data_IF_905736233325
#
_entry.id   IF_905736233325
#
_cell.length_a   1.000
_cell.length_b   1.000
_cell.length_c   1.000
_cell.angle_alpha   90.00
_cell.angle_beta   90.00
_cell.angle_gamma   90.00
#
_symmetry.space_group_name_H-M   'P 1'
#
loop_
_entity.id
_entity.type
_entity.pdbx_description
1 polymer ?
#
# COMPACT_ATOMS: atom_id res chain seq x y z
N UNK A 1 -2.54 19.61 -2.22
CA UNK A 1 -3.34 19.80 -1.43
C UNK A 1 -3.04 18.40 -0.42
N UNK A 2 -2.55 18.87 1.16
CA UNK A 2 -2.54 17.90 2.11
C UNK A 2 -3.79 16.35 2.04
N UNK A 3 -3.18 15.39 1.46
CA UNK A 3 -3.98 13.85 1.67
C UNK A 3 -5.12 13.70 3.04
N UNK A 4 -5.83 14.10 2.94
CA UNK A 4 -7.01 13.86 4.22
C UNK A 4 -6.72 12.20 4.78
N UNK A 5 -6.67 12.20 5.69
CA UNK A 5 -6.85 10.89 6.53
C UNK A 5 -8.26 10.31 6.35
N UNK A 6 -8.63 9.36 5.97
CA UNK A 6 -9.78 8.60 5.63
C UNK A 6 -10.05 8.53 7.22
N UNK A 7 -8.97 7.36 7.67
CA UNK A 7 -9.17 6.78 9.10
C UNK A 7 -8.20 6.79 9.94
N UNK A 8 -8.47 6.72 11.41
CA UNK A 8 -7.08 7.12 12.16
C UNK A 8 -6.88 5.92 13.06
N UNK A 9 -6.04 4.75 13.64
CA UNK A 9 -5.68 3.87 14.62
C UNK A 9 -4.57 4.30 15.40
N UNK A 10 -5.30 3.83 16.54
CA UNK A 10 -4.26 4.68 18.18
C UNK A 10 -4.15 3.67 18.68
N UNK A 11 -2.84 2.87 18.55
CA UNK A 11 -2.19 1.60 19.49
C UNK A 11 -1.66 2.23 21.05
N UNK A 12 -2.46 2.11 22.06
CA UNK A 12 -1.54 3.02 22.94
C UNK A 12 -0.74 2.17 23.94
N UNK A 13 -1.15 1.05 24.12
CA UNK A 13 -0.57 -0.16 24.94
C UNK A 13 0.88 -1.09 24.55
N UNK A 14 0.73 -1.29 23.46
CA UNK A 14 1.42 -1.82 22.91
C UNK A 14 2.68 -1.09 22.20
N UNK A 15 2.89 -0.59 21.03
CA UNK A 15 4.24 0.61 20.64
C UNK A 15 4.22 1.63 20.45
N UNK A 16 2.98 2.43 21.39
CA UNK A 16 2.08 3.83 21.07
C UNK A 16 2.75 4.30 20.16
N UNK A 17 1.72 3.87 19.01
CA UNK A 17 1.58 4.08 18.04
C UNK A 17 0.45 4.97 16.99
N UNK A 18 0.86 5.53 16.10
CA UNK A 18 -0.70 6.21 15.65
C UNK A 18 -0.47 5.67 14.18
N UNK A 19 -1.59 5.63 13.23
CA UNK A 19 -1.45 4.83 12.35
C UNK A 19 -2.41 6.22 11.25
N UNK A 20 -2.21 6.77 10.28
CA UNK A 20 -3.20 7.25 9.50
C UNK A 20 -3.36 6.67 7.86
N UNK A 21 -4.30 6.07 7.43
CA UNK A 21 -4.72 5.43 6.39
C UNK A 21 -5.04 7.06 5.49
N UNK A 22 -4.80 6.88 4.27
CA UNK A 22 -4.87 7.52 2.75
C UNK A 22 -5.06 7.18 2.02
N UNK A 23 -5.59 7.57 0.92
CA UNK A 23 -6.15 6.82 -0.22
C UNK A 23 -5.39 5.70 -0.85
N UNK A 24 -4.10 6.76 -0.77
CA UNK A 24 -3.02 5.69 -1.57
C UNK A 24 -1.85 5.07 -1.23
N UNK A 25 -2.01 5.44 0.79
CA UNK A 25 -0.54 4.94 1.47
C UNK A 25 -1.13 5.20 3.53
N UNK A 26 -0.62 4.78 3.97
CA UNK A 26 -0.33 4.45 4.92
C UNK A 26 0.85 5.15 5.97
N UNK A 27 0.52 5.85 6.80
CA UNK A 27 1.44 6.70 7.71
C UNK A 27 1.44 5.92 8.83
N UNK A 28 2.61 5.70 9.30
CA UNK A 28 2.88 4.83 10.72
C UNK A 28 3.89 5.58 11.82
N UNK A 29 3.45 6.40 12.86
CA UNK A 29 3.98 6.91 13.86
C UNK A 29 4.18 6.56 15.05
N UNK A 30 5.84 5.60 14.97
CA UNK A 30 6.09 5.20 16.18
C UNK A 30 6.22 6.26 17.53
N UNK A 31 5.68 6.60 19.02
CA UNK A 31 5.78 7.57 19.59
C UNK A 31 7.31 7.23 20.18
N UNK A 32 8.00 8.21 20.39
CA UNK A 32 9.47 7.90 20.95
C UNK A 32 8.98 8.15 22.79
N UNK A 33 9.74 7.63 23.74
CA UNK A 33 9.89 7.95 25.36
C UNK A 33 9.70 9.27 25.20
N UNK A 34 9.02 10.05 26.09
CA UNK A 34 8.91 11.19 26.28
C UNK A 34 8.81 12.10 25.37
N UNK A 35 8.46 12.19 23.86
CA UNK A 35 8.02 12.71 22.59
C UNK A 35 8.97 13.19 22.00
N UNK A 36 10.58 12.79 22.60
CA UNK A 36 11.69 13.14 21.73
C UNK A 36 11.83 11.50 20.78
N UNK A 37 11.84 12.31 19.68
CA UNK A 37 12.44 11.17 18.94
C UNK A 37 11.27 9.99 17.87
N UNK A 38 10.27 10.79 17.48
CA UNK A 38 9.21 10.01 16.72
C UNK A 38 9.76 9.25 14.90
N UNK A 39 9.56 8.35 15.12
CA UNK A 39 9.72 7.65 13.92
C UNK A 39 8.41 7.17 12.93
N UNK A 40 8.66 8.36 11.65
CA UNK A 40 7.12 8.49 11.13
C UNK A 40 8.00 7.83 9.62
N UNK A 41 6.64 6.61 9.47
CA UNK A 41 6.94 5.81 8.02
C UNK A 41 5.59 5.99 7.26
N UNK A 42 5.75 6.50 6.06
CA UNK A 42 4.81 6.50 4.81
C UNK A 42 5.36 5.76 3.87
N UNK A 43 4.09 4.59 3.64
CA UNK A 43 3.95 3.50 3.24
C UNK A 43 3.15 3.70 2.13
N UNK A 44 3.07 3.64 0.33
CA UNK A 44 2.75 3.61 -0.38
C UNK A 44 1.84 2.01 -0.64
N UNK A 45 0.72 1.84 -0.57
CA UNK A 45 0.02 0.76 -0.37
C UNK A 45 0.09 -0.63 -1.67
N UNK A 46 0.80 0.45 -2.80
CA UNK A 46 1.03 -0.34 -4.29
C UNK A 46 2.63 -1.46 -3.73
N UNK A 47 2.99 -0.77 -2.69
CA UNK A 47 4.61 -1.48 -2.16
C UNK A 47 4.36 -2.73 -1.04
N UNK A 48 3.43 -2.82 -0.49
CA UNK A 48 2.96 -4.00 0.69
C UNK A 48 2.85 -4.77 -0.41
N UNK A 49 3.62 -5.89 0.01
CA UNK A 49 3.57 -7.46 -0.66
C UNK A 49 2.92 -8.07 0.00
N UNK A 50 2.73 -8.20 1.47
CA UNK A 50 1.38 -8.64 2.36
C UNK A 50 1.88 -8.00 3.71
N UNK A 51 0.74 -8.52 4.50
CA UNK A 51 0.30 -7.86 5.81
C UNK A 51 0.26 -9.58 6.91
N UNK A 52 1.12 -9.80 7.69
CA UNK A 52 0.98 -10.78 8.51
C UNK A 52 0.92 -10.18 9.79
N UNK A 53 -0.07 -10.99 10.91
CA UNK A 53 -0.84 -10.46 12.01
C UNK A 53 -0.63 -11.78 12.86
N UNK A 54 0.50 -11.41 14.33
CA UNK A 54 0.50 -12.69 15.16
C UNK A 54 0.13 -12.03 16.28
N UNK A 55 -1.14 -12.94 16.65
CA UNK A 55 -1.60 -12.92 17.94
C UNK A 55 -0.87 -12.67 18.99
N UNK A 56 -1.74 -11.97 20.32
CA UNK A 56 -0.58 -11.60 20.98
C UNK A 56 -0.64 -13.83 22.05
N UNK A 57 0.20 -13.09 23.21
CA UNK A 57 0.49 -14.47 23.84
C UNK A 57 0.34 -14.27 25.00
N UNK A 58 0.23 -15.48 26.32
CA UNK A 58 0.44 -14.67 27.86
C UNK A 58 1.12 -14.06 27.94
N UNK A 59 2.87 -14.07 27.45
CA UNK A 59 3.69 -13.49 27.63
C UNK A 59 4.28 -12.57 26.37
N UNK A 60 3.22 -12.38 25.33
CA UNK A 60 3.88 -11.14 24.23
C UNK A 60 2.85 -10.70 23.72
N UNK A 61 2.93 -9.18 23.29
CA UNK A 61 2.04 -8.42 22.15
C UNK A 61 2.11 -9.07 21.11
N UNK A 62 0.81 -8.96 20.41
CA UNK A 62 1.02 -9.10 19.02
C UNK A 62 1.55 -8.21 18.19
N UNK A 63 1.63 -8.44 16.99
CA UNK A 63 2.25 -7.68 16.48
C UNK A 63 1.65 -7.61 14.57
N UNK A 64 1.24 -6.63 14.01
CA UNK A 64 1.23 -6.64 12.86
C UNK A 64 2.53 -6.14 11.86
N UNK A 65 2.79 -7.11 11.19
CA UNK A 65 4.23 -6.51 9.93
C UNK A 65 3.95 -6.71 8.51
N UNK A 66 4.05 -5.44 8.16
CA UNK A 66 4.04 -4.94 6.71
C UNK A 66 5.12 -5.32 6.07
N UNK A 67 5.13 -5.89 5.19
CA UNK A 67 6.14 -6.72 4.51
C UNK A 67 6.18 -6.01 2.97
N UNK A 68 7.16 -5.02 2.70
CA UNK A 68 7.71 -4.57 1.24
C UNK A 68 8.29 -4.79 -0.08
N UNK A 69 8.94 -6.09 0.76
CA UNK A 69 9.72 -6.89 -0.09
C UNK A 69 11.54 -6.40 -0.07
N UNK A 70 11.89 -5.17 0.10
CA UNK A 70 13.25 -4.96 0.46
C UNK A 70 12.97 -4.63 1.91
N UNK A 71 12.72 -5.34 3.02
CA UNK A 71 12.80 -5.26 4.07
C UNK A 71 14.20 -6.09 4.53
N UNK A 72 15.56 -5.75 3.66
CA UNK A 72 17.15 -6.21 4.04
C UNK A 72 17.62 -5.78 5.00
N UNK A 73 17.27 -4.24 5.95
CA UNK A 73 17.14 -4.16 7.42
C UNK A 73 16.76 -4.53 8.62
N UNK A 74 17.17 -5.26 9.47
CA UNK A 74 16.57 -5.15 10.58
C UNK A 74 15.60 -4.16 11.15
N UNK A 75 16.12 -2.96 10.95
CA UNK A 75 15.62 -1.40 11.27
C UNK A 75 14.59 -1.14 10.61
N UNK A 76 14.17 -1.24 9.46
CA UNK A 76 13.44 -1.36 8.19
C UNK A 76 12.29 -2.14 9.10
N UNK A 77 12.59 -3.13 9.10
CA UNK A 77 11.45 -4.36 9.96
C UNK A 77 10.64 -3.34 11.30
N UNK A 78 11.54 -3.06 12.38
CA UNK A 78 10.65 -2.50 13.14
C UNK A 78 9.89 -0.75 12.31
N UNK A 79 10.26 -0.61 11.78
CA UNK A 79 9.77 0.70 11.08
C UNK A 79 8.00 -0.13 10.61
N UNK A 80 7.94 -0.97 9.72
CA UNK A 80 7.00 -2.38 9.12
C UNK A 80 6.30 -2.20 10.29
N UNK A 81 6.43 -2.61 11.50
CA UNK A 81 6.00 -3.12 12.36
C UNK A 81 5.03 -2.88 13.57
N UNK A 82 3.54 -2.93 13.58
CA UNK A 82 2.95 -2.32 14.52
C UNK A 82 3.26 -3.30 15.70
N UNK A 83 3.01 -2.82 16.94
CA UNK A 83 2.91 -3.52 18.53
C UNK A 83 1.64 -3.17 18.65
N UNK A 84 0.56 -4.50 19.01
CA UNK A 84 -0.41 -4.14 20.37
C UNK A 84 -0.70 -5.40 21.11
N UNK A 85 -1.73 -4.76 22.07
CA UNK A 85 -1.66 -5.93 23.28
C UNK A 85 -3.26 -6.05 23.59
N UNK A 86 -3.33 -7.11 23.99
CA UNK A 86 -4.80 -8.32 23.94
C UNK A 86 -5.59 -7.57 24.17
N UNK A 87 -6.22 -6.10 24.42
CA UNK A 87 -7.57 -5.61 24.36
C UNK A 87 -7.53 -4.59 23.22
N UNK A 88 -6.29 -4.71 22.82
CA UNK A 88 -6.46 -4.05 20.68
C UNK A 88 -6.74 -4.98 19.76
N UNK A 89 -6.79 -6.52 20.08
CA UNK A 89 -6.84 -7.26 19.39
C UNK A 89 -7.79 -6.96 17.88
N UNK A 90 -8.78 -6.36 18.52
CA UNK A 90 -10.12 -6.04 17.76
C UNK A 90 -9.54 -5.27 16.99
N UNK A 91 -9.05 -3.80 17.08
CA UNK A 91 -8.77 -2.66 16.83
C UNK A 91 -7.30 -3.03 15.51
N UNK A 92 -6.71 -4.10 15.80
CA UNK A 92 -5.34 -4.85 14.64
C UNK A 92 -5.91 -5.57 13.76
N UNK A 93 -7.53 -6.27 14.17
CA UNK A 93 -7.49 -7.01 12.94
C UNK A 93 -8.36 -5.99 11.87
N UNK A 94 -9.16 -4.96 12.56
CA UNK A 94 -10.00 -3.81 11.64
C UNK A 94 -8.66 -3.60 10.55
N UNK A 95 -7.76 -2.87 11.94
CA UNK A 95 -6.48 -2.44 10.61
C UNK A 95 -6.39 -3.20 9.63
N UNK A 96 -5.86 -4.62 9.95
CA UNK A 96 -5.49 -5.71 8.86
C UNK A 96 -6.12 -5.94 7.60
N UNK A 97 -7.74 -5.85 7.92
CA UNK A 97 -8.84 -6.02 7.03
C UNK A 97 -8.82 -4.95 6.12
N UNK A 98 -8.74 -4.06 7.15
CA UNK A 98 -8.60 -2.32 6.30
C UNK A 98 -7.73 -2.28 5.08
N UNK A 99 -6.08 -2.52 5.88
CA UNK A 99 -5.04 -2.77 4.52
C UNK A 99 -5.13 -3.54 3.98
N UNK A 100 -5.55 -4.99 3.75
CA UNK A 100 -5.43 -5.70 2.62
C UNK A 100 -6.70 -5.13 2.30
N UNK A 101 -8.19 -5.18 2.32
CA UNK A 101 -8.68 -4.26 1.13
C UNK A 101 -8.44 -3.14 0.24
N UNK A 102 -7.23 -2.33 0.71
CA UNK A 102 -7.02 -1.07 -0.22
C UNK A 102 -5.49 -1.96 -0.76
N UNK A 103 -5.02 -2.70 -0.63
CA UNK A 103 -4.11 -3.17 -1.43
C UNK A 103 -4.74 -3.95 -2.55
N UNK A 104 -5.88 -4.94 -2.44
CA UNK A 104 -6.49 -5.31 -3.34
C UNK A 104 -7.48 -4.63 -4.56
N UNK A 105 -8.18 -3.39 -3.72
CA UNK A 105 -8.46 -2.49 -4.41
C UNK A 105 -7.34 -1.51 -5.36
N UNK A 106 -6.55 -1.25 -4.95
CA UNK A 106 -5.03 -1.13 -5.84
C UNK A 106 -4.74 -1.48 -7.08
N UNK A 107 -5.09 -3.32 -6.68
CA UNK A 107 -4.63 -4.30 -7.68
C UNK A 107 -5.15 -4.50 -8.58
N UNK A 108 -6.93 -4.40 -8.01
CA UNK A 108 -7.78 -4.45 -9.40
C UNK A 108 -8.14 -2.89 -10.07
N UNK A 109 -7.41 -2.16 -9.54
CA UNK A 109 -7.11 -0.73 -10.54
C UNK A 109 -6.11 -0.72 -11.54
N UNK A 110 -4.92 -1.45 -11.13
CA UNK A 110 -3.97 -2.43 -12.09
C UNK A 110 -4.38 -3.29 -12.87
N UNK A 111 -5.00 -4.28 -12.91
CA UNK A 111 -5.35 -4.82 -13.44
C UNK A 111 -6.31 -4.22 -14.81
N UNK A 112 -7.32 -3.74 -14.23
CA UNK A 112 -8.46 -3.07 -15.28
C UNK A 112 -7.67 -2.07 -16.25
N UNK A 113 -6.84 -1.38 -15.91
CA UNK A 113 -5.59 -0.38 -16.89
C UNK A 113 -4.74 -0.85 -17.63
N UNK A 114 -4.49 -2.19 -17.19
CA UNK A 114 -3.63 -3.41 -18.01
C UNK A 114 -4.82 -4.07 -19.34
N UNK A 115 -5.93 -4.34 -18.85
CA UNK A 115 -6.93 -5.07 -19.77
C UNK A 115 -7.29 -3.71 -20.61
N UNK A 116 -7.79 -2.17 -20.35
CA UNK A 116 -7.93 -1.19 -21.11
C UNK A 116 -6.81 -0.99 -22.10
N UNK A 117 -5.63 -0.97 -21.65
CA UNK A 117 -4.26 -0.59 -22.51
C UNK A 117 -4.04 -1.69 -23.44
N UNK A 118 -4.41 -3.23 -22.99
CA UNK A 118 -4.13 -3.89 -24.29
C UNK A 118 -5.36 -3.79 -25.01
N UNK A 119 -6.39 -3.90 -24.77
CA UNK A 119 -7.51 -3.49 -25.58
C UNK A 119 -6.82 -2.47 -26.80
N UNK A 120 -7.07 -0.91 -26.53
CA UNK A 120 -5.98 -0.08 -27.13
C UNK A 120 -5.01 -0.44 -28.27
N UNK A 121 -4.28 -0.99 -27.27
CA UNK A 121 -3.43 -1.50 -28.06
C UNK A 121 -4.09 -2.50 -29.60
N UNK A 122 -4.29 -3.51 -29.33
CA UNK A 122 -5.07 -4.20 -30.06
C UNK A 122 -5.68 -3.53 -31.09
N UNK A 123 -6.94 -2.03 -30.73
CA UNK A 123 -7.47 -1.57 -31.95
C UNK A 123 -6.56 -0.57 -32.68
N UNK A 124 -5.34 0.11 -32.34
CA UNK A 124 -4.35 0.69 -32.69
C UNK A 124 -3.48 -0.43 -33.61
N UNK A 125 -3.34 -1.46 -33.50
CA UNK A 125 -2.96 -2.51 -34.66
C UNK A 125 -3.42 -2.54 -35.46
N UNK A 126 -4.70 -2.72 -35.29
CA UNK A 126 -6.35 -2.94 -36.35
C UNK A 126 -6.23 -1.84 -37.00
N UNK A 127 -5.97 -0.57 -36.73
CA UNK A 127 -5.88 0.81 -37.54
C UNK A 127 -4.85 0.73 -38.31
N UNK A 128 -3.70 0.25 -37.70
CA UNK A 128 -2.30 0.31 -38.87
C UNK A 128 -2.48 -0.72 -39.39
N UNK A 129 -2.91 -2.14 -39.41
CA UNK A 129 -3.54 -3.06 -40.62
C UNK A 129 -4.51 -2.55 -41.59
N UNK A 130 -5.36 -1.67 -41.51
CA UNK A 130 -6.21 -1.45 -42.78
C UNK A 130 -5.36 0.02 -43.06
N UNK A 131 -4.34 0.31 -43.01
CA UNK A 131 -3.96 1.37 -43.56
C UNK A 131 -4.38 2.80 -43.48
N UNK A 132 -5.31 2.74 -42.24
CA UNK A 132 -6.26 4.20 -41.87
C UNK A 132 -5.43 5.13 -40.81
N UNK A 133 -4.52 4.49 -40.37
CA UNK A 133 -2.53 4.97 -39.48
C UNK A 133 -1.73 4.81 -40.39
N UNK A 134 -0.92 6.04 -40.49
CA UNK A 134 0.60 5.89 -40.90
C UNK A 134 1.51 5.02 -40.07
N UNK A 135 2.83 4.74 -40.10
CA UNK A 135 3.59 4.22 -39.22
C UNK A 135 4.09 5.18 -38.64
N UNK A 136 4.14 6.03 -38.35
CA UNK A 136 4.70 7.05 -37.73
C UNK A 136 3.62 7.55 -36.86
N UNK A 137 2.16 7.80 -37.26
CA UNK A 137 1.15 7.74 -36.22
C UNK A 137 1.12 6.53 -35.50
N UNK A 138 1.25 5.36 -35.78
CA UNK A 138 0.86 4.05 -35.21
C UNK A 138 1.79 4.15 -33.77
N UNK A 139 3.37 4.51 -33.93
CA UNK A 139 4.25 4.28 -33.15
C UNK A 139 4.07 5.61 -31.89
N UNK A 140 3.68 6.61 -32.54
CA UNK A 140 3.65 8.22 -31.59
C UNK A 140 2.40 7.27 -30.56
N UNK A 141 1.32 6.73 -30.99
CA UNK A 141 0.10 6.52 -29.83
C UNK A 141 0.47 4.98 -29.16
N UNK A 142 1.69 4.32 -29.52
CA UNK A 142 1.69 3.14 -28.96
C UNK A 142 2.58 3.34 -28.04
N UNK A 143 3.46 4.17 -27.93
CA UNK A 143 4.47 4.85 -26.83
C UNK A 143 3.65 5.36 -25.95
N UNK A 144 2.53 6.11 -26.27
CA UNK A 144 1.55 6.92 -25.40
C UNK A 144 0.68 6.01 -24.48
N UNK A 145 0.20 5.19 -24.92
CA UNK A 145 -0.18 3.92 -24.41
C UNK A 145 0.53 3.15 -23.25
N UNK A 146 1.83 2.85 -23.80
CA UNK A 146 2.23 2.05 -22.65
C UNK A 146 2.97 3.13 -21.33
N UNK A 147 3.33 4.48 -21.99
CA UNK A 147 3.63 5.10 -20.72
C UNK A 147 2.67 5.21 -19.78
N UNK A 148 1.19 5.44 -20.36
CA UNK A 148 -0.49 5.75 -19.23
C UNK A 148 -0.25 4.91 -18.21
#
# INVERSE_FOLDING_TARGET
>A
MAELAFKEYIFKKGSKTTIYMYQSSIEIIHHGFLGKFNRVKLIQFKNITNVTLKNPSLASNGNIVLDCGENKNKNEKHENTIEFSKNEKELALDLKETIDYKIEEIKGQRADSAIDNFEKLKKLKELADLEILSEDEYEEQKERILES
#
